data_IF_711071630069
#
_entry.id   IF_711071630069
#
_cell.length_a   1.000
_cell.length_b   1.000
_cell.length_c   1.000
_cell.angle_alpha   90.00
_cell.angle_beta   90.00
_cell.angle_gamma   90.00
#
_symmetry.space_group_name_H-M   'P 1'
#
loop_
_entity.id
_entity.type
_entity.pdbx_description
1 polymer ?
#
# COMPACT_ATOMS: atom_id res chain seq x y z
N UNK A 1 -17.90 -10.63 6.16
CA UNK A 1 -16.86 -10.51 5.97
C UNK A 1 -15.77 -10.59 7.45
N UNK A 2 -15.61 -12.20 7.95
CA UNK A 2 -15.32 -12.87 9.32
C UNK A 2 -13.94 -12.85 9.44
N UNK A 3 -12.81 -12.36 8.72
CA UNK A 3 -11.61 -11.90 8.70
C UNK A 3 -11.28 -10.40 9.08
N UNK A 4 -11.96 -9.32 8.51
CA UNK A 4 -11.45 -8.35 8.58
C UNK A 4 -12.13 -8.02 9.88
N UNK A 5 -13.34 -7.97 10.04
CA UNK A 5 -13.72 -8.02 11.39
C UNK A 5 -12.71 -8.18 12.92
N UNK A 6 -12.03 -9.34 12.67
CA UNK A 6 -11.24 -9.92 13.85
C UNK A 6 -9.84 -8.78 14.31
N UNK A 7 -9.62 -7.70 12.68
CA UNK A 7 -8.45 -6.95 12.93
C UNK A 7 -9.31 -5.71 13.87
N UNK A 8 -9.90 -5.98 14.10
CA UNK A 8 -10.86 -4.53 15.08
C UNK A 8 -10.20 -3.07 15.03
N UNK A 9 -10.18 -2.74 13.49
CA UNK A 9 -10.09 -1.84 13.14
C UNK A 9 -11.35 -1.45 11.82
N UNK A 10 -11.95 -0.22 11.94
CA UNK A 10 -12.43 0.23 10.83
C UNK A 10 -12.23 -0.09 9.66
N UNK A 11 -12.43 -0.43 8.16
CA UNK A 11 -12.33 -0.32 7.17
C UNK A 11 -13.50 0.43 6.15
N UNK A 12 -12.67 1.16 5.43
CA UNK A 12 -13.61 1.85 4.38
C UNK A 12 -14.12 1.09 3.25
N UNK A 13 -12.96 0.40 3.18
CA UNK A 13 -13.42 -0.34 1.61
C UNK A 13 -12.19 -1.41 1.32
N UNK A 14 -12.46 -3.17 1.07
CA UNK A 14 -11.21 -4.02 1.32
C UNK A 14 -11.23 -4.73 -0.33
N UNK A 15 -10.47 -4.38 -0.58
CA UNK A 15 -10.31 -5.09 -2.19
C UNK A 15 -9.14 -6.64 -2.41
N UNK A 16 -9.84 -7.37 -2.78
CA UNK A 16 -8.89 -8.90 -2.70
C UNK A 16 -8.51 -9.17 -3.92
N UNK A 17 -7.53 -9.90 -3.96
CA UNK A 17 -6.84 -10.77 -5.23
C UNK A 17 -8.13 -11.42 -6.26
N UNK A 18 -8.86 -11.40 -5.70
CA UNK A 18 -10.10 -12.59 -5.71
C UNK A 18 -11.10 -11.34 -6.59
N UNK A 19 -11.46 -10.45 -5.87
CA UNK A 19 -12.38 -9.88 -6.32
C UNK A 19 -11.74 -9.03 -7.83
N UNK A 20 -10.44 -8.33 -7.88
CA UNK A 20 -9.81 -8.19 -9.12
C UNK A 20 -9.29 -9.67 -10.46
N UNK A 21 -9.69 -10.22 -9.65
CA UNK A 21 -9.13 -11.87 -10.29
C UNK A 21 -8.02 -11.70 -10.81
N UNK A 22 -6.96 -10.92 -10.23
CA UNK A 22 -5.68 -10.86 -10.25
C UNK A 22 -4.88 -10.43 -9.13
N UNK A 23 -3.63 -11.15 -8.98
CA UNK A 23 -2.71 -11.08 -7.69
C UNK A 23 -1.64 -9.70 -8.09
N UNK A 24 -1.49 -8.78 -7.15
CA UNK A 24 -0.32 -7.90 -7.25
C UNK A 24 0.99 -9.10 -7.30
N UNK A 25 2.01 -8.42 -8.23
CA UNK A 25 2.49 -7.55 -8.51
C UNK A 25 1.80 -6.54 -9.83
N UNK A 26 1.11 -7.52 -10.48
CA UNK A 26 0.37 -7.35 -11.75
C UNK A 26 -0.63 -5.67 -11.48
N UNK A 27 -0.41 -4.91 -12.38
CA UNK A 27 -0.70 -3.11 -12.09
C UNK A 27 -2.56 -3.40 -11.90
N UNK A 28 -2.88 -4.26 -13.27
CA UNK A 28 -4.26 -4.36 -13.07
C UNK A 28 -4.74 -4.51 -11.58
N UNK A 29 -4.29 -5.27 -10.40
CA UNK A 29 -4.86 -5.04 -9.28
C UNK A 29 -4.76 -3.70 -8.23
N UNK A 30 -4.04 -2.91 -8.51
CA UNK A 30 -4.04 -1.45 -8.04
C UNK A 30 -4.95 -0.57 -9.21
N UNK A 31 -5.30 -1.07 -10.30
CA UNK A 31 -5.97 -0.45 -11.23
C UNK A 31 -7.65 -0.50 -10.65
N UNK A 32 -7.63 -1.66 -10.63
CA UNK A 32 -9.29 -2.15 -10.09
C UNK A 32 -9.21 -1.80 -8.19
N UNK A 33 -8.56 -1.44 -7.79
CA UNK A 33 -8.00 -0.16 -6.36
C UNK A 33 -8.40 0.79 -6.66
N UNK A 34 -8.09 1.84 -7.56
CA UNK A 34 -8.02 3.03 -8.39
C UNK A 34 -9.37 3.44 -8.48
N UNK A 35 -10.08 2.72 -9.73
CA UNK A 35 -11.15 2.55 -9.95
C UNK A 35 -12.46 2.57 -9.19
N UNK A 36 -12.04 2.06 -8.18
CA UNK A 36 -13.39 1.81 -6.96
C UNK A 36 -13.11 2.46 -5.71
N UNK A 37 -11.84 2.74 -5.53
CA UNK A 37 -11.83 3.83 -4.20
C UNK A 37 -12.53 5.47 -4.59
N UNK A 38 -12.34 5.96 -5.12
CA UNK A 38 -13.37 7.21 -5.58
C UNK A 38 -12.22 8.49 -4.78
N UNK A 39 -10.64 8.23 -5.35
CA UNK A 39 -10.01 8.94 -4.81
C UNK A 39 -8.87 8.64 -6.56
N UNK A 40 -8.13 10.02 -6.37
CA UNK A 40 -6.67 9.74 -7.02
C UNK A 40 -5.56 8.95 -6.23
N UNK A 41 -4.46 8.90 -7.22
CA UNK A 41 -2.96 8.14 -6.53
C UNK A 41 -2.25 9.45 -6.02
N UNK A 42 -2.33 10.12 -6.32
CA UNK A 42 -1.72 11.87 -5.67
C UNK A 42 -2.84 11.61 -4.43
N UNK A 43 -3.68 11.38 -3.63
CA UNK A 43 -4.80 11.46 -2.07
C UNK A 43 -4.23 10.09 -1.60
N UNK A 44 -3.35 8.96 -2.15
CA UNK A 44 -3.12 7.56 -1.57
C UNK A 44 -1.83 7.82 -0.55
N UNK A 45 -1.62 7.18 0.67
CA UNK A 45 -0.94 6.61 1.08
C UNK A 45 -0.40 5.23 0.93
N UNK A 46 0.28 4.71 0.32
CA UNK A 46 0.50 3.09 0.07
C UNK A 46 1.60 2.57 1.09
N UNK A 47 1.14 2.05 1.83
CA UNK A 47 1.82 1.00 2.89
C UNK A 47 2.13 -0.43 3.05
N UNK A 48 3.64 -0.66 3.08
CA UNK A 48 3.63 -2.00 2.79
C UNK A 48 5.11 -2.48 3.17
N UNK A 49 5.06 -3.46 3.66
CA UNK A 49 7.12 -3.96 3.49
C UNK A 49 7.30 -5.08 2.40
N UNK A 50 6.72 -5.07 1.39
CA UNK A 50 7.66 -5.57 -0.04
C UNK A 50 7.54 -4.39 -0.95
N UNK A 51 9.10 -3.90 -1.42
CA UNK A 51 8.93 -2.76 -2.74
C UNK A 51 8.68 -3.96 -3.94
N UNK A 52 9.05 -5.38 -4.19
CA UNK A 52 8.79 -6.32 -5.50
C UNK A 52 7.21 -6.19 -5.92
N UNK A 53 6.12 -6.62 -4.71
CA UNK A 53 5.04 -6.86 -4.59
C UNK A 53 3.41 -5.80 -5.11
N UNK A 54 4.44 -4.54 -3.48
CA UNK A 54 3.60 -3.24 -3.64
C UNK A 54 4.25 -1.70 -3.95
N UNK A 55 5.49 -1.93 -3.43
CA UNK A 55 6.07 -0.28 -3.64
C UNK A 55 6.18 0.13 -5.10
N UNK A 56 6.91 -0.79 -5.82
CA UNK A 56 7.73 -0.77 -7.40
C UNK A 56 6.04 -0.41 -7.84
N UNK A 57 4.99 -1.46 -7.96
CA UNK A 57 3.56 -1.02 -8.35
C UNK A 57 3.08 -0.04 -8.59
N UNK A 58 3.16 0.50 -6.61
CA UNK A 58 2.27 1.94 -6.63
C UNK A 58 2.91 2.88 -7.01
N UNK A 59 4.63 2.78 -7.26
CA UNK A 59 5.51 4.30 -8.32
C UNK A 59 4.93 4.11 -9.38
N UNK A 60 4.69 3.13 -10.24
CA UNK A 60 4.30 2.70 -11.49
C UNK A 60 2.92 3.29 -11.98
N UNK A 61 1.91 3.23 -10.88
CA UNK A 61 0.86 3.64 -10.80
C UNK A 61 0.74 4.91 -10.29
N UNK A 62 1.76 5.65 -10.24
CA UNK A 62 2.16 7.31 -9.60
C UNK A 62 1.53 7.52 -8.79
N UNK A 63 0.91 6.97 -7.56
CA UNK A 63 0.88 6.66 -6.38
C UNK A 63 2.00 7.25 -5.77
N UNK A 64 1.57 8.77 -5.08
CA UNK A 64 2.87 9.76 -5.22
C UNK A 64 3.51 9.46 -3.72
N UNK A 65 2.42 8.83 -2.29
CA UNK A 65 2.84 8.69 -0.72
C UNK A 65 3.33 7.78 -0.62
N UNK A 66 3.78 6.92 -0.30
CA UNK A 66 4.53 5.52 -0.49
C UNK A 66 5.37 5.16 1.14
N UNK A 67 4.80 4.42 2.18
CA UNK A 67 5.68 4.01 3.16
C UNK A 67 6.25 2.70 3.22
N UNK A 68 7.32 2.14 3.19
CA UNK A 68 8.00 1.21 3.76
C UNK A 68 8.06 0.32 4.81
N UNK A 69 7.54 -0.54 5.49
CA UNK A 69 7.66 -0.59 6.90
C UNK A 69 8.75 -1.68 7.04
N UNK A 70 10.20 -1.09 7.60
CA UNK A 70 11.08 -2.53 7.73
C UNK A 70 10.97 -3.73 8.49
N UNK A 71 10.57 -4.42 7.83
CA UNK A 71 10.42 -5.86 8.80
C UNK A 71 11.47 -6.60 8.53
N UNK A 72 12.56 -6.08 8.29
CA UNK A 72 13.85 -7.35 8.27
C UNK A 72 14.10 -7.81 6.98
N UNK A 73 13.07 -8.10 6.31
CA UNK A 73 13.66 -9.33 5.10
C UNK A 73 13.24 -8.59 3.47
N UNK A 74 13.25 -7.59 3.60
CA UNK A 74 14.13 -6.73 2.20
C UNK A 74 14.75 -5.66 2.77
N UNK A 75 15.86 -5.57 1.83
CA UNK A 75 16.89 -4.37 1.44
C UNK A 75 16.31 -2.89 1.27
N UNK A 76 16.01 -1.87 1.89
CA UNK A 76 15.77 -0.43 1.31
C UNK A 76 16.38 -0.31 -0.16
N UNK A 77 15.30 -0.28 -1.13
CA UNK A 77 15.00 -0.22 -2.61
C UNK A 77 15.27 1.59 -2.84
N UNK A 78 16.43 1.55 -3.69
CA UNK A 78 16.95 2.63 -4.35
C UNK A 78 15.72 4.05 -4.51
N UNK A 79 16.41 4.88 -3.72
CA UNK A 79 15.55 6.53 -3.73
C UNK A 79 14.64 6.82 -4.58
N UNK A 80 14.89 6.19 -6.28
CA UNK A 80 14.11 6.75 -7.19
C UNK A 80 12.87 5.86 -6.74
N UNK A 81 12.17 5.15 -6.35
CA UNK A 81 11.10 4.89 -5.81
C UNK A 81 10.05 5.95 -4.57
N UNK A 82 10.70 6.77 -4.60
CA UNK A 82 10.16 7.78 -3.36
C UNK A 82 9.01 7.52 -2.57
N UNK A 83 9.89 6.89 -1.98
CA UNK A 83 9.16 6.03 -0.12
C UNK A 83 9.78 6.86 0.93
N UNK A 84 9.13 6.54 2.32
CA UNK A 84 9.55 6.59 3.18
C UNK A 84 9.47 5.54 4.03
N UNK A 85 11.18 5.36 4.34
CA UNK A 85 11.19 4.20 5.43
C UNK A 85 10.34 4.07 6.92
N UNK A 86 9.77 3.22 7.71
CA UNK A 86 9.50 3.35 9.20
C UNK A 86 9.98 2.21 9.55
N UNK A 87 10.37 2.22 11.00
CA UNK A 87 11.28 0.45 11.50
C UNK A 87 9.93 -0.14 11.76
N UNK A 88 8.75 0.42 12.15
CA UNK A 88 7.40 -0.26 12.12
C UNK A 88 6.09 0.07 11.94
N UNK A 89 5.07 -0.77 12.02
CA UNK A 89 3.66 0.71 11.97
C UNK A 89 3.35 1.47 12.79
N UNK A 90 3.76 1.62 14.06
CA UNK A 90 3.90 2.62 15.36
C UNK A 90 4.15 4.52 14.29
N UNK A 91 5.49 4.34 13.56
CA UNK A 91 5.76 5.52 13.00
C UNK A 91 4.58 5.90 11.71
N UNK A 92 3.75 5.13 11.00
CA UNK A 92 3.02 5.73 10.24
C UNK A 92 2.35 6.99 10.41
N UNK A 93 1.81 6.86 12.25
CA UNK A 93 1.08 7.95 12.29
C UNK A 93 1.92 9.51 12.13
N UNK A 94 2.99 9.67 12.38
CA UNK A 94 3.81 10.67 12.01
C UNK A 94 4.09 11.28 10.75
N UNK A 95 3.98 10.48 9.93
CA UNK A 95 4.32 10.87 7.95
C UNK A 95 3.05 11.31 7.61
N UNK A 96 1.66 11.35 8.88
CA UNK A 96 0.38 11.69 8.02
C UNK A 96 0.19 13.29 9.34
N UNK A 97 0.61 13.50 10.30
CA UNK A 97 0.86 14.55 10.94
C UNK A 97 -0.13 14.63 12.29
N UNK A 98 -0.01 13.11 12.68
CA UNK A 98 -0.93 12.83 13.87
C UNK A 98 0.21 12.44 15.12
#
# INVERSE_FOLDING_TARGET
>A
MSNVDKLGAPFHKVFTADQAKVYKPRLAAFEFMLDNLGCGPEDILHVSSSFRYDLFSAHDMKIKNKAFVARGHEQPANSFYEYHQIPDIGGLAGLVGL
#
